data_IF_408870062362
#
_entry.id   IF_408870062362
#
_cell.length_a   1.000
_cell.length_b   1.000
_cell.length_c   1.000
_cell.angle_alpha   90.00
_cell.angle_beta   90.00
_cell.angle_gamma   90.00
#
_symmetry.space_group_name_H-M   'P 1'
#
loop_
_entity.id
_entity.type
_entity.pdbx_description
1 polymer ?
#
# COMPACT_ATOMS: atom_id res chain seq x y z
N UNK A 1 -1.01 8.99 13.68
CA UNK A 1 -1.82 7.98 14.48
C UNK A 1 -2.71 8.22 14.86
N UNK A 2 -3.81 7.17 14.77
CA UNK A 2 -5.28 7.49 15.74
C UNK A 2 -5.11 6.72 16.78
N UNK A 3 -5.32 7.62 18.19
CA UNK A 3 -5.21 7.03 19.45
C UNK A 3 -6.76 6.15 19.43
N UNK A 4 -6.75 5.37 20.65
CA UNK A 4 -7.97 5.19 20.82
C UNK A 4 -9.41 5.92 21.24
N UNK A 5 -9.01 7.30 21.56
CA UNK A 5 -9.85 7.96 21.57
C UNK A 5 -10.42 8.72 20.63
N UNK A 6 -10.45 8.23 19.32
CA UNK A 6 -10.28 8.86 18.01
C UNK A 6 -9.09 10.27 17.85
N UNK A 7 -8.28 10.68 18.71
CA UNK A 7 -7.39 11.69 18.57
C UNK A 7 -6.61 11.28 17.58
N UNK A 8 -6.13 12.14 16.17
CA UNK A 8 -4.76 12.50 15.70
C UNK A 8 -3.89 12.60 16.25
N UNK A 9 -2.51 12.10 16.25
CA UNK A 9 -1.25 12.03 16.92
C UNK A 9 -0.50 12.37 15.60
N UNK A 10 -0.04 13.39 15.34
CA UNK A 10 1.67 13.43 14.29
C UNK A 10 2.50 13.32 15.09
N UNK A 11 3.26 12.73 14.42
CA UNK A 11 4.46 12.15 14.66
C UNK A 11 5.34 12.65 13.35
N UNK A 12 6.64 13.51 14.38
CA UNK A 12 7.51 13.99 13.66
C UNK A 12 8.80 13.00 13.26
N UNK A 13 9.70 13.66 12.34
CA UNK A 13 10.96 13.45 12.25
C UNK A 13 11.32 11.50 12.03
N UNK A 14 9.83 11.25 10.69
CA UNK A 14 10.33 10.07 10.30
C UNK A 14 10.80 9.87 9.30
N UNK A 15 11.15 8.77 8.71
CA UNK A 15 11.90 8.80 7.57
C UNK A 15 10.66 9.02 6.10
N UNK A 16 11.01 9.66 5.08
CA UNK A 16 10.73 9.92 4.11
C UNK A 16 10.38 8.66 3.14
N UNK A 17 9.53 8.90 2.59
CA UNK A 17 9.60 7.57 1.36
C UNK A 17 8.24 8.62 0.12
N UNK A 18 8.72 8.02 -0.96
CA UNK A 18 7.97 8.02 -2.12
C UNK A 18 7.48 6.99 -2.86
N UNK A 19 6.43 7.35 -2.86
CA UNK A 19 5.01 6.16 -3.56
C UNK A 19 4.84 6.56 -4.87
N UNK A 20 4.36 5.08 -5.57
CA UNK A 20 3.30 5.34 -6.54
C UNK A 20 2.07 4.99 -6.46
N UNK A 21 1.33 5.59 -6.88
CA UNK A 21 -0.42 4.87 -6.27
C UNK A 21 -1.07 4.59 -7.37
N UNK A 22 -1.65 3.54 -7.33
CA UNK A 22 -2.04 2.70 -9.14
C UNK A 22 -3.74 2.13 -8.59
N UNK A 23 -4.43 2.97 -9.22
CA UNK A 23 -5.71 2.40 -9.02
C UNK A 23 -6.45 1.68 -10.53
N UNK A 24 -6.70 0.09 -10.49
CA UNK A 24 -6.93 0.07 -11.72
C UNK A 24 -8.58 0.72 -11.92
N UNK A 25 -9.14 0.23 -13.23
CA UNK A 25 -10.66 0.91 -13.76
C UNK A 25 -11.45 -0.34 -13.09
N UNK A 26 -11.25 -1.62 -12.00
CA UNK A 26 -12.09 -2.01 -11.40
C UNK A 26 -11.68 -2.04 -10.24
N UNK A 27 -12.59 -1.87 -8.95
CA UNK A 27 -13.20 -1.77 -7.49
C UNK A 27 -13.24 -3.21 -6.84
N UNK A 28 -12.71 -2.86 -5.73
CA UNK A 28 -12.97 -4.30 -4.67
C UNK A 28 -14.34 -3.96 -4.12
N UNK A 29 -15.30 -4.77 -4.00
CA UNK A 29 -16.36 -4.46 -2.71
C UNK A 29 -15.78 -4.94 -1.65
N UNK A 30 -15.83 -3.65 -0.60
CA UNK A 30 -15.40 -4.22 0.65
C UNK A 30 -16.09 -4.93 1.79
N UNK A 31 -17.52 -5.08 1.15
CA UNK A 31 -18.25 -5.73 1.89
C UNK A 31 -17.82 -7.36 1.63
N UNK A 32 -17.71 -7.91 0.30
CA UNK A 32 -17.18 -8.67 -0.02
C UNK A 32 -15.93 -9.21 0.10
N UNK A 33 -15.02 -8.65 0.29
CA UNK A 33 -13.96 -8.61 0.74
C UNK A 33 -13.96 -9.11 2.47
N UNK A 34 -14.43 -8.16 3.14
CA UNK A 34 -14.84 -8.40 4.66
C UNK A 34 -15.55 -10.21 5.01
N UNK A 35 -16.24 -9.65 3.88
CA UNK A 35 -17.02 -11.37 4.68
C UNK A 35 -16.25 -11.98 4.62
N UNK A 36 -15.40 -12.60 3.70
CA UNK A 36 -14.43 -13.11 3.28
C UNK A 36 -13.39 -13.37 4.64
N UNK A 37 -13.25 -13.01 5.36
CA UNK A 37 -12.28 -12.72 6.50
C UNK A 37 -13.03 -13.99 7.56
N UNK A 38 -11.71 -14.59 8.13
CA UNK A 38 -12.14 -16.33 9.07
C UNK A 38 -11.32 -15.75 10.25
N UNK A 39 -10.35 -14.89 10.54
CA UNK A 39 -9.66 -14.55 11.59
C UNK A 39 -9.33 -13.01 11.50
N UNK A 40 -9.76 -12.22 12.76
CA UNK A 40 -9.18 -11.41 13.24
C UNK A 40 -8.01 -11.01 14.34
N UNK A 41 -7.13 -10.21 13.90
CA UNK A 41 -6.34 -9.69 14.56
C UNK A 41 -6.37 -8.85 15.87
N UNK A 42 -5.73 -8.67 16.76
CA UNK A 42 -6.07 -7.87 17.81
C UNK A 42 -5.08 -6.26 17.59
N UNK A 43 -6.14 -5.04 17.86
CA UNK A 43 -4.26 -4.05 17.73
C UNK A 43 -3.33 -4.56 18.28
N UNK A 44 -2.23 -3.91 17.47
CA UNK A 44 -0.93 -4.24 17.75
C UNK A 44 -0.45 -2.56 18.10
N UNK A 45 -1.01 -1.68 17.58
CA UNK A 45 -0.73 0.04 17.52
C UNK A 45 -0.95 0.93 18.83
N UNK A 46 -1.41 0.13 19.83
CA UNK A 46 -1.81 0.96 21.06
C UNK A 46 -0.56 1.75 21.46
N UNK A 47 0.57 1.88 21.19
CA UNK A 47 1.61 2.75 21.39
C UNK A 47 2.38 2.98 20.75
N UNK A 48 1.94 4.15 20.01
CA UNK A 48 3.53 4.13 18.17
C UNK A 48 4.66 4.19 19.32
N UNK A 49 5.77 4.12 18.43
CA UNK A 49 6.82 3.89 18.18
C UNK A 49 7.61 4.96 17.09
N UNK A 50 8.67 5.65 17.52
CA UNK A 50 9.19 6.43 15.92
C UNK A 50 9.86 5.10 15.26
N UNK A 51 10.77 3.90 15.77
CA UNK A 51 11.22 2.77 15.33
C UNK A 51 10.02 2.21 14.03
N UNK A 52 8.75 2.02 14.57
CA UNK A 52 7.65 1.57 13.53
C UNK A 52 7.22 2.51 12.10
N UNK A 53 8.29 3.36 11.87
CA UNK A 53 8.21 3.99 10.45
C UNK A 53 9.36 3.84 9.74
N UNK A 54 10.95 2.71 10.56
CA UNK A 54 11.22 2.51 9.40
C UNK A 54 11.05 1.20 8.50
N UNK A 55 12.02 1.55 7.46
CA UNK A 55 11.65 0.30 6.31
C UNK A 55 11.24 -1.15 6.75
N UNK A 56 12.39 -1.53 7.21
CA UNK A 56 12.28 -2.77 8.18
C UNK A 56 10.96 -3.08 8.75
N UNK A 57 10.43 -2.16 9.46
CA UNK A 57 9.13 -2.42 9.93
C UNK A 57 7.56 -2.63 9.39
N UNK A 58 8.18 -1.35 8.84
CA UNK A 58 7.41 -1.20 7.57
C UNK A 58 6.75 -2.47 6.26
N UNK A 59 8.19 -2.82 6.04
CA UNK A 59 7.85 -4.10 5.27
C UNK A 59 7.21 -5.46 6.28
N UNK A 60 7.48 -5.64 7.29
CA UNK A 60 7.15 -6.64 8.26
C UNK A 60 5.54 -6.09 8.74
N UNK A 61 4.60 -5.40 8.30
CA UNK A 61 3.48 -5.08 8.78
C UNK A 61 2.42 -5.63 7.23
N UNK A 62 1.41 -6.41 7.52
CA UNK A 62 0.52 -6.99 6.13
C UNK A 62 -1.21 -6.58 6.14
N UNK A 63 -1.20 -6.42 4.82
CA UNK A 63 -2.60 -6.03 5.05
C UNK A 63 -3.40 -7.34 4.85
N UNK A 64 -4.04 -8.05 5.99
CA UNK A 64 -5.14 -9.74 5.74
C UNK A 64 -5.64 -9.55 4.87
N UNK A 65 -6.39 -8.30 4.25
CA UNK A 65 -6.97 -8.28 3.39
C UNK A 65 -6.88 -8.64 1.57
N UNK A 66 -5.17 -7.91 1.75
CA UNK A 66 -4.78 -8.25 0.38
C UNK A 66 -4.58 -9.57 0.13
N UNK A 67 -4.18 -10.58 0.61
CA UNK A 67 -4.20 -12.20 0.25
C UNK A 67 -5.64 -12.58 -0.03
N UNK A 68 -6.93 -12.19 0.62
CA UNK A 68 -8.16 -12.48 -0.11
C UNK A 68 -8.42 -11.76 -1.40
N UNK A 69 -8.28 -10.28 -1.11
CA UNK A 69 -8.16 -9.85 -2.83
C UNK A 69 -7.64 -9.96 -4.27
N UNK A 70 -6.24 -10.81 -3.65
CA UNK A 70 -5.59 -10.93 -4.64
C UNK A 70 -6.16 -12.57 -4.97
N UNK A 71 -6.55 -13.18 -4.55
CA UNK A 71 -7.30 -14.89 -4.77
C UNK A 71 -8.64 -14.29 -5.31
N UNK A 72 -9.54 -13.26 -5.11
CA UNK A 72 -10.50 -13.02 -5.54
C UNK A 72 -9.99 -12.10 -7.21
N UNK A 73 -9.36 -11.47 -7.13
CA UNK A 73 -8.86 -10.23 -8.57
C UNK A 73 -7.77 -10.99 -8.98
N UNK A 74 -7.57 -12.11 -9.53
CA UNK A 74 -6.16 -12.34 -10.14
C UNK A 74 -5.64 -11.22 -11.07
N UNK A 75 -6.34 -10.14 -11.66
CA UNK A 75 -5.90 -8.99 -12.41
C UNK A 75 -5.11 -7.99 -11.29
N UNK A 76 -5.57 -7.71 -10.40
CA UNK A 76 -4.91 -6.92 -8.56
C UNK A 76 -3.54 -7.83 -8.59
N UNK A 77 -3.23 -9.46 -8.65
CA UNK A 77 -2.61 -10.15 -8.25
C UNK A 77 -0.84 -9.86 -9.61
N UNK A 78 -1.63 -9.88 -10.79
CA UNK A 78 -0.46 -9.55 -12.17
C UNK A 78 0.46 -7.87 -11.94
N UNK A 79 -1.00 -6.62 -11.05
CA UNK A 79 -0.84 -5.38 -11.02
C UNK A 79 0.27 -5.49 -9.85
N UNK A 80 0.11 -5.79 -8.84
CA UNK A 80 1.09 -6.51 -7.56
C UNK A 80 2.51 -6.51 -8.46
N UNK A 81 2.46 -7.65 -8.94
CA UNK A 81 4.14 -8.03 -9.61
C UNK A 81 4.40 -7.44 -10.48
N UNK A 82 3.45 -6.61 -11.18
CA UNK A 82 4.25 -5.41 -12.10
C UNK A 82 5.09 -4.69 -11.18
N UNK A 83 4.16 -4.54 -10.47
CA UNK A 83 5.07 -3.03 -9.74
C UNK A 83 6.25 -3.52 -8.95
N UNK A 84 5.85 -4.60 -8.03
CA UNK A 84 7.28 -5.64 -7.36
C UNK A 84 8.86 -5.46 -8.69
N UNK A 85 8.36 -5.88 -9.90
CA UNK A 85 9.70 -5.82 -10.35
C UNK A 85 9.99 -4.92 -11.47
N UNK A 86 9.40 -2.86 -11.08
CA UNK A 86 9.55 -2.02 -11.52
C UNK A 86 10.88 -1.06 -10.85
N UNK A 87 12.03 -0.73 -10.89
CA UNK A 87 12.39 0.22 -10.30
C UNK A 87 12.67 0.01 -8.79
N UNK A 88 12.98 -0.88 -8.73
CA UNK A 88 13.31 -1.40 -7.27
C UNK A 88 12.45 -1.05 -5.80
N UNK A 89 11.68 -1.08 -5.70
CA UNK A 89 10.20 -0.64 -4.75
C UNK A 89 11.38 -1.47 -3.46
N UNK A 90 11.06 -0.63 -2.58
CA UNK A 90 11.12 -1.20 -0.90
C UNK A 90 10.18 -2.41 -0.86
N UNK A 91 8.84 -1.95 -1.17
CA UNK A 91 7.93 -3.18 -0.72
C UNK A 91 6.70 -2.48 -1.69
N UNK A 92 5.66 -3.25 -1.90
CA UNK A 92 4.73 -3.06 -2.83
C UNK A 92 3.26 -3.82 -1.66
N UNK A 93 2.29 -2.87 -1.61
CA UNK A 93 0.97 -3.86 -0.76
C UNK A 93 -0.17 -2.81 -1.25
N UNK A 94 -1.13 -4.04 -1.10
CA UNK A 94 -2.72 -2.80 -1.44
C UNK A 94 -3.47 -2.19 -0.59
N UNK A 95 -3.70 -1.29 -0.19
CA UNK A 95 -4.27 -0.10 0.46
C UNK A 95 -5.22 -0.67 1.06
N UNK A 96 -6.10 -0.41 2.39
CA UNK A 96 -7.54 -0.96 2.64
C UNK A 96 -8.07 -1.94 1.84
N UNK A 97 -9.18 -2.41 1.69
CA UNK A 97 -9.90 -3.54 0.97
C UNK A 97 -9.69 -3.75 -0.39
N UNK A 98 -9.01 -2.96 -1.05
CA UNK A 98 -7.88 -2.59 -2.43
C UNK A 98 -9.51 -1.64 -3.10
N UNK A 99 -9.32 -1.54 -4.38
CA UNK A 99 -8.36 -2.08 -5.18
C UNK A 99 -6.80 -1.45 -5.62
N UNK A 100 -6.88 0.19 -4.87
CA UNK A 100 -5.77 0.87 -4.86
C UNK A 100 -3.81 -0.64 -4.66
N UNK A 101 -3.56 -0.16 -5.11
CA UNK A 101 -1.86 -0.75 -4.98
C UNK A 101 -0.82 0.85 -4.74
N UNK A 102 -0.13 0.04 -3.43
CA UNK A 102 1.03 1.34 -3.46
C UNK A 102 2.31 0.67 -3.68
N UNK A 103 3.37 0.92 -4.34
CA UNK A 103 4.70 0.77 -4.28
C UNK A 103 5.49 2.14 -3.56
N UNK A 104 6.17 1.69 -2.28
CA UNK A 104 7.69 2.52 -2.09
C UNK A 104 9.06 2.16 -2.47
N UNK A 105 9.47 3.65 -2.79
CA UNK A 105 10.77 3.83 -2.99
C UNK A 105 11.01 4.59 -2.32
N UNK A 106 12.66 4.66 -1.90
CA UNK A 106 13.76 5.59 -1.10
C UNK A 106 13.92 6.96 -2.11
N UNK A 107 14.17 6.74 -3.69
CA UNK A 107 13.99 7.71 -4.62
C UNK A 107 12.81 8.43 -5.29
N UNK A 108 12.48 9.45 -5.42
CA UNK A 108 11.80 10.37 -5.91
C UNK A 108 11.56 10.10 -7.81
N UNK A 109 13.13 9.59 -8.16
CA UNK A 109 13.61 9.36 -9.82
C UNK A 109 13.10 8.08 -9.83
N UNK A 110 13.15 7.22 -8.92
CA UNK A 110 12.47 5.91 -9.01
C UNK A 110 11.52 5.54 -9.05
N UNK A 111 10.36 6.34 -8.49
CA UNK A 111 9.21 6.71 -8.22
C UNK A 111 8.29 7.26 -9.29
N UNK A 112 9.10 8.35 -9.95
CA UNK A 112 8.71 9.09 -11.49
C UNK A 112 8.60 8.36 -12.18
N UNK A 113 10.32 6.95 -12.34
CA UNK A 113 10.16 6.27 -13.78
C UNK A 113 9.14 5.00 -13.19
N UNK A 114 9.52 4.65 -12.11
CA UNK A 114 8.06 3.63 -11.86
C UNK A 114 6.32 3.97 -12.42
N UNK A 115 6.13 5.37 -12.08
CA UNK A 115 5.07 5.85 -12.64
C UNK A 115 4.61 5.83 -14.37
N UNK A 116 5.96 6.28 -15.04
CA UNK A 116 5.82 6.24 -16.31
C UNK A 116 5.76 4.94 -16.99
N UNK A 117 6.63 4.05 -16.08
CA UNK A 117 6.42 2.65 -16.94
C UNK A 117 5.02 1.87 -16.93
N UNK A 118 4.39 2.21 -15.26
CA UNK A 118 3.07 2.12 -15.25
C UNK A 118 2.07 2.51 -16.35
N UNK A 119 2.25 4.04 -16.43
CA UNK A 119 1.10 4.57 -17.11
C UNK A 119 1.25 3.62 -18.72
N UNK A 120 2.74 3.16 -19.22
CA UNK A 120 3.11 2.89 -20.25
C UNK A 120 2.34 1.43 -20.45
N UNK A 121 2.57 0.62 -19.65
CA UNK A 121 1.78 -0.48 -19.68
C UNK A 121 0.18 -0.80 -19.16
N UNK A 122 -0.07 0.04 -18.27
CA UNK A 122 -1.44 -0.18 -18.29
C UNK A 122 -2.38 1.67 -18.34
N UNK A 123 -2.71 1.85 -19.60
CA UNK A 123 -3.20 3.01 -20.00
C UNK A 123 -4.44 4.10 -19.18
N UNK A 124 -5.12 2.91 -19.28
CA UNK A 124 -6.41 3.50 -18.68
C UNK A 124 -6.66 3.78 -16.86
N UNK A 125 -5.44 3.20 -16.52
CA UNK A 125 -5.42 3.02 -14.69
C UNK A 125 -5.34 4.34 -14.15
N UNK A 126 -6.10 4.71 -13.12
CA UNK A 126 -5.26 5.99 -12.35
C UNK A 126 -3.73 5.75 -12.00
N UNK A 127 -2.90 6.61 -11.86
CA UNK A 127 -1.35 6.66 -10.96
C UNK A 127 -1.19 7.63 -10.92
N UNK A 128 -0.66 8.17 -9.97
CA UNK A 128 -0.09 9.18 -9.24
C UNK A 128 1.31 8.85 -8.41
N UNK A 129 2.00 9.55 -8.21
CA UNK A 129 3.17 9.67 -6.87
C UNK A 129 2.71 10.53 -5.94
N UNK A 130 3.23 10.28 -4.71
CA UNK A 130 2.86 10.82 -3.50
C UNK A 130 4.31 10.85 -2.62
N UNK A 131 4.23 11.10 -1.73
CA UNK A 131 5.39 11.44 -0.41
C UNK A 131 5.01 11.60 0.87
N UNK A 132 5.59 10.92 2.12
CA UNK A 132 5.22 10.53 3.20
C UNK A 132 5.24 12.08 3.51
N UNK A 133 4.68 12.36 4.70
CA UNK A 133 4.19 13.73 5.90
C UNK A 133 5.71 13.57 6.84
#
# INVERSE_FOLDING_TARGET
MLSSGGRIKKIYNTPKYYSTLVKPDFGCSTKKIYSAVRKYTKSKYNKPKKNMFGVKYLIDQQNALETIALKKYPKLKKIKFFLESINNPLFVRMTGSGSTIVAYYNSLKSCKLAKAKFKRKYKNYWCVTAKTI
#
